data_IF_777415829925
#
_entry.id   IF_777415829925
#
_cell.length_a   1.000
_cell.length_b   1.000
_cell.length_c   1.000
_cell.angle_alpha   90.00
_cell.angle_beta   90.00
_cell.angle_gamma   90.00
#
_symmetry.space_group_name_H-M   'P 1'
#
loop_
_entity.id
_entity.type
_entity.pdbx_description
1 polymer ?
#
# COMPACT_ATOMS: atom_id res chain seq x y z
N UNK A 1 18.73 82.42 19.25
CA UNK A 1 17.50 81.56 18.79
C UNK A 1 18.02 80.53 18.00
N UNK A 2 19.27 80.48 17.58
CA UNK A 2 19.52 79.19 16.58
C UNK A 2 19.95 77.89 17.85
N UNK A 3 20.45 77.95 18.64
CA UNK A 3 20.46 76.19 19.71
C UNK A 3 19.20 75.63 19.70
N UNK A 4 17.80 76.15 20.38
CA UNK A 4 17.04 75.46 20.54
C UNK A 4 16.25 74.49 19.13
N UNK A 5 16.21 75.26 18.29
CA UNK A 5 15.86 74.73 17.02
C UNK A 5 16.88 73.43 16.33
N UNK A 6 18.13 73.52 16.65
CA UNK A 6 18.64 72.14 16.65
C UNK A 6 18.85 71.27 17.54
N UNK A 7 18.87 71.41 18.85
CA UNK A 7 18.39 70.77 19.65
C UNK A 7 16.67 69.83 19.29
N UNK A 8 15.67 70.39 19.29
CA UNK A 8 14.41 69.91 18.46
C UNK A 8 15.05 69.17 17.25
N UNK A 9 15.63 69.49 16.23
CA UNK A 9 15.99 68.95 15.07
C UNK A 9 16.85 67.46 15.18
N UNK A 10 17.42 67.88 16.91
CA UNK A 10 18.46 66.17 16.80
C UNK A 10 17.28 64.98 17.64
N UNK A 11 15.99 65.81 18.50
CA UNK A 11 15.63 64.94 19.04
C UNK A 11 14.15 64.24 18.63
N UNK A 12 13.90 64.77 17.11
CA UNK A 12 12.82 64.81 16.13
C UNK A 12 13.59 63.81 15.83
N UNK A 13 14.75 64.00 14.87
CA UNK A 13 15.58 62.80 13.95
C UNK A 13 15.90 61.47 14.87
N UNK A 14 16.16 61.34 16.18
CA UNK A 14 16.06 60.19 17.02
C UNK A 14 14.34 59.57 16.86
N UNK A 15 13.95 59.99 17.10
CA UNK A 15 12.63 59.65 17.46
C UNK A 15 12.15 59.69 16.10
N UNK A 16 12.32 59.98 15.09
CA UNK A 16 11.96 58.94 13.64
C UNK A 16 12.44 58.06 13.34
N UNK A 17 13.98 57.84 13.86
CA UNK A 17 14.65 56.56 12.94
C UNK A 17 14.33 55.54 14.26
N UNK A 18 13.91 56.22 15.79
CA UNK A 18 12.85 54.84 16.26
C UNK A 18 11.83 54.40 16.04
N UNK A 19 10.62 55.11 15.18
CA UNK A 19 9.95 54.95 14.76
C UNK A 19 9.80 54.07 13.50
N UNK A 20 10.93 54.20 12.71
CA UNK A 20 11.18 53.72 11.40
C UNK A 20 11.83 52.78 12.15
N UNK A 21 12.57 51.67 13.09
CA UNK A 21 13.36 50.34 13.12
C UNK A 21 11.75 49.87 13.99
N UNK A 22 10.98 50.25 14.21
CA UNK A 22 9.85 49.62 15.18
C UNK A 22 9.03 49.20 14.29
N UNK A 23 8.70 50.12 12.90
CA UNK A 23 7.96 49.63 12.15
C UNK A 23 8.17 48.46 11.12
N UNK A 24 9.86 48.42 11.05
CA UNK A 24 10.29 47.72 10.40
C UNK A 24 10.21 46.15 11.38
N UNK A 25 10.42 46.60 12.48
CA UNK A 25 9.64 44.65 12.93
C UNK A 25 8.95 44.39 12.99
N UNK A 26 7.60 45.38 12.70
CA UNK A 26 6.41 44.78 13.65
C UNK A 26 6.25 44.70 11.61
N UNK A 27 6.49 44.96 10.54
CA UNK A 27 6.80 44.59 9.33
C UNK A 27 7.15 43.26 8.98
N UNK A 28 8.08 42.90 9.30
CA UNK A 28 8.78 42.14 9.37
C UNK A 28 8.12 40.34 10.37
N UNK A 29 7.85 40.42 11.69
CA UNK A 29 6.95 39.62 12.22
C UNK A 29 5.77 39.42 11.25
N UNK A 30 5.10 40.59 10.52
CA UNK A 30 3.84 40.01 9.69
C UNK A 30 3.97 39.46 8.44
N UNK A 31 5.84 39.57 7.44
CA UNK A 31 6.36 39.32 7.00
C UNK A 31 6.07 37.41 6.96
N UNK A 32 6.69 37.14 7.97
CA UNK A 32 7.55 35.93 8.77
C UNK A 32 5.60 34.93 8.89
N UNK A 33 4.97 35.93 9.36
CA UNK A 33 3.36 35.20 9.77
C UNK A 33 3.21 35.02 8.46
N UNK A 34 2.57 35.36 7.29
CA UNK A 34 2.60 35.31 6.32
C UNK A 34 3.14 34.50 5.12
N UNK A 35 4.63 33.92 5.38
CA UNK A 35 5.27 33.02 5.06
C UNK A 35 4.65 32.11 5.80
N UNK A 36 4.49 31.31 6.99
CA UNK A 36 4.82 30.88 7.56
C UNK A 36 3.27 29.98 7.03
N UNK A 37 2.30 31.10 7.11
CA UNK A 37 0.73 30.62 6.86
C UNK A 37 0.68 29.99 5.60
N UNK A 38 1.21 30.67 4.09
CA UNK A 38 1.35 30.54 3.22
C UNK A 38 2.48 28.84 2.37
N UNK A 39 3.37 28.85 3.28
CA UNK A 39 3.95 27.38 3.57
C UNK A 39 3.46 26.49 4.05
N UNK A 40 2.54 26.93 4.68
CA UNK A 40 1.49 25.56 5.65
C UNK A 40 0.70 25.20 4.67
N UNK A 41 0.31 26.06 3.39
CA UNK A 41 -0.88 25.93 2.87
C UNK A 41 -0.10 25.15 1.92
N UNK A 42 0.96 25.01 1.04
CA UNK A 42 1.64 24.53 -0.04
C UNK A 42 2.02 22.96 0.38
N UNK A 43 2.66 23.05 1.64
CA UNK A 43 2.59 21.81 2.30
C UNK A 43 0.96 20.82 2.55
N UNK A 44 0.40 21.32 2.28
CA UNK A 44 -1.24 20.62 2.81
C UNK A 44 -1.46 20.13 1.10
N UNK A 45 -1.00 20.94 0.69
CA UNK A 45 -1.51 20.91 -0.66
C UNK A 45 -0.60 19.53 -1.43
N UNK A 46 0.44 19.76 -1.38
CA UNK A 46 1.81 18.69 -1.82
C UNK A 46 1.45 17.45 -0.81
N UNK A 47 1.24 17.09 -0.05
CA UNK A 47 1.04 16.07 0.98
C UNK A 47 -0.42 15.59 0.21
N UNK A 48 -1.35 16.35 0.20
CA UNK A 48 -2.81 15.76 -0.61
C UNK A 48 -2.39 15.36 -2.13
N UNK A 49 -1.41 16.07 -2.72
CA UNK A 49 -1.19 15.44 -4.01
C UNK A 49 -0.61 13.84 -4.05
N UNK A 50 0.62 13.64 -3.29
CA UNK A 50 1.15 13.11 -2.36
C UNK A 50 0.74 11.36 -1.90
N UNK A 51 -0.58 12.10 -1.16
CA UNK A 51 -1.54 10.44 -0.69
C UNK A 51 -2.07 10.22 -1.72
N UNK A 52 -2.79 11.12 -2.87
CA UNK A 52 -3.45 10.39 -3.70
C UNK A 52 -2.31 10.28 -4.72
N UNK A 53 -1.49 10.27 -5.41
CA UNK A 53 -0.33 9.36 -5.95
C UNK A 53 -0.37 7.94 -5.13
N UNK A 54 -0.27 7.78 -4.16
CA UNK A 54 0.50 7.01 -3.51
C UNK A 54 -0.63 5.89 -3.03
N UNK A 55 -1.95 6.34 -2.68
CA UNK A 55 -2.91 5.58 -3.40
C UNK A 55 -3.24 4.63 -4.36
N UNK A 56 -3.06 5.68 -5.33
CA UNK A 56 -2.83 5.19 -6.99
C UNK A 56 -1.81 3.69 -7.00
N UNK A 57 -0.54 4.00 -6.55
CA UNK A 57 0.69 3.07 -6.34
C UNK A 57 0.06 1.85 -5.77
N UNK A 58 -0.66 1.91 -4.61
CA UNK A 58 -1.34 0.84 -3.87
C UNK A 58 -2.15 0.24 -4.75
N UNK A 59 -3.33 0.86 -5.29
CA UNK A 59 -4.01 0.24 -5.96
C UNK A 59 -3.48 -0.48 -7.31
N UNK A 60 -2.76 -0.21 -7.56
CA UNK A 60 -1.54 -0.58 -9.15
C UNK A 60 -0.81 -1.91 -8.46
N UNK A 61 -0.17 -1.92 -7.52
CA UNK A 61 0.02 -3.18 -6.72
C UNK A 61 -0.72 -4.39 -6.24
N UNK A 62 -2.25 -3.81 -5.53
CA UNK A 62 -2.89 -4.65 -5.37
C UNK A 62 -3.95 -5.64 -6.67
N UNK A 63 -3.94 -4.07 -7.75
CA UNK A 63 -4.25 -5.04 -9.05
C UNK A 63 -2.80 -6.09 -9.84
N UNK A 64 -1.69 -5.87 -9.43
CA UNK A 64 -0.95 -6.80 -10.27
C UNK A 64 -0.74 -8.38 -9.13
N UNK A 65 -0.62 -8.38 -8.06
CA UNK A 65 -0.67 -9.19 -7.30
C UNK A 65 -2.20 -10.08 -7.26
N UNK A 66 -3.55 -9.24 -7.13
CA UNK A 66 -4.64 -10.09 -8.10
C UNK A 66 -4.48 -10.51 -9.62
N UNK A 67 -3.52 -9.68 -9.99
CA UNK A 67 -3.32 -10.71 -12.04
C UNK A 67 -2.80 -11.92 -11.42
N UNK A 68 -1.14 -11.64 -10.76
CA UNK A 68 -0.27 -13.04 -10.01
C UNK A 68 -1.20 -13.76 -10.08
N UNK A 69 -2.18 -14.06 -9.23
CA UNK A 69 -2.74 -14.54 -7.93
C UNK A 69 -3.91 -15.06 -9.39
N UNK A 70 -4.41 -14.11 -10.38
CA UNK A 70 -4.91 -14.84 -11.37
C UNK A 70 -4.19 -15.88 -12.44
N UNK A 71 -2.90 -15.55 -12.69
CA UNK A 71 -2.28 -16.25 -13.51
C UNK A 71 -1.62 -17.40 -12.71
N UNK A 72 -1.29 -17.54 -11.79
CA UNK A 72 -1.29 -18.68 -10.99
C UNK A 72 -2.42 -20.05 -10.74
N UNK A 73 -3.24 -19.53 -10.41
CA UNK A 73 -5.16 -19.28 -10.54
C UNK A 73 -5.07 -20.49 -11.78
N UNK A 74 -4.66 -19.95 -12.90
CA UNK A 74 -4.68 -20.05 -15.02
C UNK A 74 -3.99 -21.21 -14.98
N UNK A 75 -2.84 -21.08 -14.15
CA UNK A 75 -1.37 -22.17 -14.63
C UNK A 75 -1.35 -23.37 -13.71
N UNK A 76 -2.09 -23.27 -12.50
CA UNK A 76 -2.59 -24.37 -11.85
C UNK A 76 -3.80 -24.98 -12.88
N UNK A 77 -4.94 -24.41 -13.17
CA UNK A 77 -5.74 -24.87 -13.80
C UNK A 77 -5.71 -25.13 -14.92
N UNK A 78 -4.75 -24.72 -15.63
CA UNK A 78 -4.15 -25.52 -16.79
C UNK A 78 -3.04 -26.57 -16.47
N UNK A 79 -2.51 -26.48 -15.73
CA UNK A 79 -1.49 -27.40 -15.13
C UNK A 79 -2.31 -28.73 -14.43
N UNK A 80 -3.39 -28.41 -13.53
CA UNK A 80 -4.17 -29.36 -13.86
C UNK A 80 -5.03 -30.73 -14.53
N UNK A 81 -5.84 -29.07 -15.57
CA UNK A 81 -6.01 -30.28 -17.02
C UNK A 81 -5.12 -30.64 -17.58
N UNK A 82 -3.77 -30.30 -17.63
CA UNK A 82 -2.88 -31.41 -18.41
C UNK A 82 -2.46 -32.39 -17.64
N UNK A 83 -2.33 -32.12 -15.69
CA UNK A 83 -2.27 -33.35 -15.34
C UNK A 83 -3.69 -34.67 -15.04
N UNK A 84 -4.86 -34.38 -15.41
CA UNK A 84 -6.21 -35.24 -15.70
C UNK A 84 -5.92 -35.43 -17.37
N UNK A 85 -5.45 -34.79 -18.19
CA UNK A 85 -4.97 -34.85 -19.43
C UNK A 85 -4.27 -36.14 -19.70
N UNK A 86 -2.97 -36.13 -18.63
CA UNK A 86 -2.10 -37.10 -18.94
C UNK A 86 -2.42 -38.30 -18.28
N UNK A 87 -2.86 -38.41 -17.39
CA UNK A 87 -3.56 -39.17 -16.37
C UNK A 87 -4.95 -40.26 -16.62
N UNK A 88 -5.44 -39.20 -16.85
CA UNK A 88 -7.23 -39.97 -17.83
C UNK A 88 -6.92 -40.15 -19.11
N UNK A 89 -6.07 -39.77 -20.36
CA UNK A 89 -6.16 -40.19 -21.62
C UNK A 89 -7.61 -39.05 -22.29
N UNK A 90 -7.96 -38.22 -22.45
CA UNK A 90 -8.76 -37.76 -22.86
C UNK A 90 -10.32 -38.66 -23.47
N UNK A 91 -11.35 -38.76 -22.47
CA UNK A 91 -12.64 -38.81 -23.14
C UNK A 91 -13.01 -36.71 -22.54
N UNK A 92 -13.34 -37.02 -23.71
CA UNK A 92 -14.09 -34.91 -23.29
C UNK A 92 -15.30 -35.41 -22.30
N UNK A 93 -15.35 -34.83 -21.59
CA UNK A 93 -16.41 -34.79 -20.22
C UNK A 93 -18.07 -34.43 -20.80
N UNK A 94 -18.19 -35.71 -21.28
CA UNK A 94 -19.46 -36.08 -21.32
C UNK A 94 -20.08 -36.99 -19.96
N UNK A 95 -20.32 -35.80 -19.54
CA UNK A 95 -21.36 -35.96 -18.05
C UNK A 95 -22.42 -37.03 -19.03
N UNK A 96 -22.21 -38.89 -19.03
CA UNK A 96 -23.02 -39.42 -19.26
C UNK A 96 -22.73 -40.60 -18.20
N UNK A 97 -23.81 -40.30 -17.52
CA UNK A 97 -24.66 -41.85 -17.05
C UNK A 97 -23.72 -43.09 -16.83
N UNK A 98 -22.93 -43.54 -16.28
CA UNK A 98 -21.97 -44.80 -16.98
C UNK A 98 -21.38 -45.10 -15.32
N UNK A 99 -21.95 -45.99 -15.20
CA UNK A 99 -21.65 -46.48 -13.14
C UNK A 99 -20.78 -47.29 -13.72
N UNK A 100 -19.37 -47.01 -14.26
CA UNK A 100 -17.86 -47.88 -14.13
C UNK A 100 -18.16 -49.02 -12.59
N UNK A 101 -18.79 -50.24 -12.46
CA UNK A 101 -18.59 -50.82 -11.69
C UNK A 101 -17.06 -52.00 -11.89
N UNK A 102 -15.80 -51.13 -11.01
CA UNK A 102 -14.97 -52.19 -11.14
C UNK A 102 -14.91 -53.23 -9.79
N UNK A 103 -14.97 -54.69 -10.70
CA UNK A 103 -14.76 -55.64 -9.79
C UNK A 103 -13.34 -55.88 -9.20
N UNK A 104 -13.40 -55.55 -8.10
CA UNK A 104 -12.49 -55.60 -7.25
C UNK A 104 -11.50 -57.23 -7.05
N UNK A 105 -10.27 -57.54 -7.37
CA UNK A 105 -9.55 -58.89 -7.50
C UNK A 105 -9.87 -59.21 -6.31
N UNK A 106 -10.01 -60.47 -6.06
CA UNK A 106 -10.67 -61.06 -4.85
C UNK A 106 -9.41 -61.28 -3.67
N UNK A 107 -9.85 -60.66 -2.69
CA UNK A 107 -8.80 -60.65 -1.21
C UNK A 107 -8.56 -62.10 -1.21
N UNK A 108 -7.13 -61.89 -1.09
CA UNK A 108 -6.51 -63.25 -0.84
C UNK A 108 -6.25 -63.33 0.59
N UNK A 109 -7.02 -64.21 1.45
CA UNK A 109 -7.42 -63.89 2.67
C UNK A 109 -6.21 -64.93 3.45
N UNK A 110 -5.51 -63.72 4.11
CA UNK A 110 -4.18 -64.17 4.84
C UNK A 110 -4.98 -64.82 5.97
N UNK A 111 -5.32 -65.71 6.13
CA UNK A 111 -5.69 -66.68 7.29
C UNK A 111 -5.11 -67.89 7.09
N UNK A 112 -3.86 -67.95 7.75
CA UNK A 112 -3.46 -69.30 7.94
C UNK A 112 -2.31 -69.46 8.65
N UNK A 113 -1.26 -68.22 9.36
CA UNK A 113 -0.53 -68.40 9.81
C UNK A 113 -0.24 -67.04 11.53
N UNK A 114 -0.60 -67.72 12.66
CA UNK A 114 -0.19 -67.14 14.14
C UNK A 114 -0.93 -66.67 14.43
N UNK A 115 -1.91 -66.85 14.86
CA UNK A 115 -2.23 -66.48 16.50
C UNK A 115 -2.40 -67.81 17.37
N UNK A 116 -1.49 -68.47 17.54
CA UNK A 116 -1.47 -68.72 18.81
C UNK A 116 0.25 -68.52 19.22
N UNK A 117 0.51 -67.98 20.29
CA UNK A 117 1.81 -67.74 21.04
C UNK A 117 1.85 -66.44 21.87
N UNK A 118 0.81 -66.90 23.00
CA UNK A 118 0.97 -66.21 23.68
C UNK A 118 0.68 -67.23 25.43
N UNK A 119 1.73 -66.91 26.44
CA UNK A 119 1.84 -68.07 27.47
C UNK A 119 0.88 -68.53 28.26
N UNK A 120 1.45 -69.87 28.68
CA UNK A 120 2.28 -70.20 30.55
C UNK A 120 2.98 -70.61 29.97
#
# INVERSE_FOLDING_TARGET
MSSFSALLKHSVWRDLWTLFLNLGKVILFLSLFFLYVWQNVQVARLNREIGIATNEKIKQIKKNDDLKIGVATYTSARRIETLYRKTYNYLPITVGDRIVTLNLPPEKNEDENEVNQSSP
#
